data_IF_167171176679
#
_entry.id   IF_167171176679
#
_cell.length_a   1.000
_cell.length_b   1.000
_cell.length_c   1.000
_cell.angle_alpha   90.00
_cell.angle_beta   90.00
_cell.angle_gamma   90.00
#
_symmetry.space_group_name_H-M   'P 1'
#
loop_
_entity.id
_entity.type
_entity.pdbx_description
1 polymer ?
#
# COMPACT_ATOMS: atom_id res chain seq x y z
N UNK A 1 2.20 -6.60 18.07
CA UNK A 1 3.90 -6.86 17.51
C UNK A 1 3.26 -6.59 15.30
N UNK A 2 3.37 -5.61 15.10
CA UNK A 2 3.48 -5.51 14.05
C UNK A 2 4.39 -6.54 13.16
N UNK A 3 3.97 -7.52 12.26
CA UNK A 3 4.88 -8.52 11.10
C UNK A 3 4.61 -7.33 10.58
N UNK A 4 5.90 -6.85 10.27
CA UNK A 4 6.14 -5.52 8.69
C UNK A 4 6.63 -7.04 7.56
N UNK A 5 5.72 -7.65 6.95
CA UNK A 5 6.41 -7.92 5.30
C UNK A 5 6.11 -6.12 4.81
N UNK A 6 7.57 -5.97 4.75
CA UNK A 6 7.90 -4.23 4.23
C UNK A 6 7.33 -4.68 2.90
N UNK A 7 6.48 -3.61 2.27
CA UNK A 7 6.13 -3.17 1.10
C UNK A 7 7.65 -3.30 0.78
N UNK A 8 8.02 -4.65 -0.47
CA UNK A 8 9.31 -4.32 -1.32
C UNK A 8 9.55 -2.80 -2.31
N UNK A 9 9.66 -1.83 -2.04
CA UNK A 9 9.12 -0.93 -2.87
C UNK A 9 10.20 -0.86 -3.96
N UNK A 10 10.05 -1.25 -5.11
CA UNK A 10 11.03 -1.45 -6.30
C UNK A 10 12.20 -0.33 -6.09
N UNK A 11 13.74 -0.77 -5.21
CA UNK A 11 14.62 0.45 -5.15
C UNK A 11 15.07 0.44 -6.49
N UNK A 12 14.73 2.19 -7.04
CA UNK A 12 16.35 2.26 -8.23
C UNK A 12 16.61 1.53 -8.25
N UNK A 13 16.58 1.08 -9.59
CA UNK A 13 17.53 0.35 -10.08
C UNK A 13 18.65 0.73 -10.17
N UNK A 14 20.03 0.65 -9.92
CA UNK A 14 21.37 1.58 -9.50
C UNK A 14 21.99 1.01 -10.57
N UNK A 15 21.76 1.74 -11.89
CA UNK A 15 22.49 1.71 -12.67
C UNK A 15 24.12 1.64 -12.59
N UNK A 16 24.66 0.57 -13.28
CA UNK A 16 26.32 1.14 -13.08
C UNK A 16 26.81 1.86 -14.09
N UNK A 17 27.30 2.93 -14.56
CA UNK A 17 28.18 3.59 -15.20
C UNK A 17 27.88 3.06 -16.86
N UNK A 18 28.32 1.83 -16.84
CA UNK A 18 27.72 0.94 -18.21
C UNK A 18 26.35 1.50 -18.34
N UNK A 19 25.36 1.04 -17.72
CA UNK A 19 24.34 1.02 -18.14
C UNK A 19 24.21 2.31 -18.17
N UNK A 20 23.89 3.07 -17.75
CA UNK A 20 23.96 4.57 -18.07
C UNK A 20 24.66 5.00 -19.52
N UNK A 21 25.83 4.65 -20.06
CA UNK A 21 26.66 4.60 -20.93
C UNK A 21 25.25 3.81 -22.43
N UNK A 22 24.93 3.10 -21.80
CA UNK A 22 23.99 2.19 -23.22
C UNK A 22 23.04 2.65 -23.16
N UNK A 23 22.53 3.65 -21.95
CA UNK A 23 21.37 4.07 -22.45
C UNK A 23 21.14 5.51 -22.95
N UNK A 24 22.32 6.20 -22.77
CA UNK A 24 22.68 7.11 -23.29
C UNK A 24 22.93 7.23 -24.93
N UNK A 25 23.62 5.74 -25.31
CA UNK A 25 23.91 5.72 -26.57
C UNK A 25 22.65 5.23 -27.35
N UNK A 26 21.38 4.38 -26.73
CA UNK A 26 20.09 4.25 -27.34
C UNK A 26 19.45 5.97 -27.49
N UNK A 27 19.79 6.83 -27.27
CA UNK A 27 19.11 7.99 -27.19
C UNK A 27 19.14 9.09 -28.51
N UNK A 28 19.56 7.71 -29.22
CA UNK A 28 19.52 8.41 -30.36
C UNK A 28 18.31 7.81 -31.50
N UNK A 29 16.97 7.46 -30.88
CA UNK A 29 16.18 7.36 -31.18
C UNK A 29 15.56 8.49 -32.00
N UNK A 30 15.12 8.99 -33.16
CA UNK A 30 15.16 9.75 -34.05
C UNK A 30 13.17 9.60 -34.58
N UNK A 31 12.64 10.67 -34.42
CA UNK A 31 11.06 10.77 -34.65
C UNK A 31 10.26 10.81 -33.46
N UNK A 32 9.10 11.19 -33.90
CA UNK A 32 7.54 11.56 -32.87
C UNK A 32 7.03 10.77 -33.12
N UNK A 33 7.31 9.33 -33.64
CA UNK A 33 5.99 8.55 -33.86
C UNK A 33 5.30 7.95 -32.00
N UNK A 34 4.13 7.35 -31.71
CA UNK A 34 4.45 7.11 -30.53
C UNK A 34 5.11 6.13 -29.64
N UNK A 35 5.98 5.08 -30.41
CA UNK A 35 6.67 4.37 -30.23
C UNK A 35 8.53 5.02 -30.00
N UNK A 36 8.66 5.56 -30.76
CA UNK A 36 9.53 6.40 -30.43
C UNK A 36 9.79 7.51 -29.11
N UNK A 37 8.62 8.32 -28.90
CA UNK A 37 8.05 8.86 -27.83
C UNK A 37 8.47 7.65 -26.12
N UNK A 38 7.80 6.81 -26.52
CA UNK A 38 7.46 5.26 -25.69
C UNK A 38 8.82 5.34 -24.83
N UNK A 39 9.32 4.93 -25.88
CA UNK A 39 10.73 4.37 -25.75
C UNK A 39 11.56 5.76 -24.93
N UNK A 40 12.13 6.64 -25.48
CA UNK A 40 12.97 7.93 -24.89
C UNK A 40 12.55 8.15 -23.53
N UNK A 41 11.20 7.94 -23.52
CA UNK A 41 10.14 8.59 -21.98
C UNK A 41 10.89 7.92 -21.15
N UNK A 42 10.56 6.19 -21.82
CA UNK A 42 11.38 5.23 -20.68
C UNK A 42 12.75 5.30 -20.62
N UNK A 43 13.79 5.59 -21.71
CA UNK A 43 14.95 5.94 -21.35
C UNK A 43 15.61 7.01 -20.51
N UNK A 44 14.68 7.65 -20.21
CA UNK A 44 14.62 8.90 -19.11
C UNK A 44 13.85 8.81 -18.10
N UNK A 45 12.89 7.83 -17.86
CA UNK A 45 12.83 7.05 -16.30
C UNK A 45 14.18 6.65 -15.69
N UNK A 46 14.38 5.38 -16.53
CA UNK A 46 15.26 4.85 -15.66
C UNK A 46 17.04 5.45 -15.78
N UNK A 47 17.04 6.80 -16.18
CA UNK A 47 18.06 7.68 -15.62
C UNK A 47 17.57 8.36 -15.29
N UNK A 48 16.70 8.04 -14.04
CA UNK A 48 16.12 9.08 -13.32
C UNK A 48 15.46 10.44 -13.64
N UNK A 49 15.57 10.56 -14.85
CA UNK A 49 15.41 11.84 -15.79
C UNK A 49 13.64 12.27 -15.98
N UNK A 50 13.02 11.92 -14.53
CA UNK A 50 11.47 12.17 -14.42
C UNK A 50 10.62 13.43 -15.42
N UNK A 51 11.41 14.11 -15.01
CA UNK A 51 10.19 15.39 -15.41
C UNK A 51 11.09 15.50 -17.28
N UNK A 52 12.05 14.93 -18.11
CA UNK A 52 11.97 14.69 -19.35
C UNK A 52 11.41 13.27 -19.54
N UNK A 53 11.25 12.37 -18.92
CA UNK A 53 10.20 11.44 -19.03
C UNK A 53 8.66 11.02 -19.40
N UNK A 54 8.07 12.57 -17.97
CA UNK A 54 6.70 12.75 -18.48
C UNK A 54 6.53 13.32 -19.45
N UNK A 55 7.24 14.28 -20.26
CA UNK A 55 6.87 15.08 -21.42
C UNK A 55 7.38 14.41 -22.63
N UNK A 56 8.35 13.29 -22.68
CA UNK A 56 8.40 12.57 -23.87
C UNK A 56 7.36 11.40 -23.76
N UNK A 57 6.90 10.88 -22.63
CA UNK A 57 5.34 9.70 -22.48
C UNK A 57 3.90 10.57 -22.64
N UNK A 58 4.17 11.94 -22.53
CA UNK A 58 2.83 12.41 -22.48
C UNK A 58 1.93 12.78 -23.78
N UNK A 59 3.16 13.50 -24.82
CA UNK A 59 3.41 12.77 -25.67
C UNK A 59 3.49 11.66 -26.70
N UNK A 60 3.45 10.24 -26.14
CA UNK A 60 3.40 9.44 -26.61
C UNK A 60 2.20 8.98 -26.43
N UNK A 61 1.14 9.58 -25.18
CA UNK A 61 0.17 8.93 -24.71
C UNK A 61 -1.11 10.31 -25.57
N UNK A 62 -0.76 11.17 -26.33
CA UNK A 62 -1.36 11.99 -27.08
C UNK A 62 -1.49 11.11 -28.78
N UNK A 63 -0.72 10.41 -29.34
CA UNK A 63 -0.82 9.15 -29.82
C UNK A 63 -1.25 7.38 -29.83
N UNK A 64 -1.81 7.86 -28.83
CA UNK A 64 -2.75 6.79 -28.34
C UNK A 64 -1.68 5.53 -28.05
N UNK A 65 -0.51 5.46 -27.42
CA UNK A 65 0.29 4.90 -26.42
C UNK A 65 -0.04 4.18 -25.42
N UNK A 66 -0.54 3.04 -25.55
CA UNK A 66 -1.10 2.78 -23.88
C UNK A 66 -0.31 2.10 -23.44
N UNK A 67 1.14 1.77 -23.76
CA UNK A 67 2.69 1.79 -23.14
C UNK A 67 3.18 3.25 -22.45
N UNK A 68 2.63 4.04 -22.52
CA UNK A 68 3.37 5.01 -22.10
C UNK A 68 2.59 5.53 -20.83
N UNK A 69 0.93 4.87 -20.98
CA UNK A 69 0.41 5.46 -19.31
C UNK A 69 0.89 4.63 -18.40
N UNK A 70 1.45 3.02 -19.10
CA UNK A 70 2.41 2.26 -18.35
C UNK A 70 3.54 3.28 -17.43
N UNK A 71 4.65 3.63 -18.37
CA UNK A 71 5.48 4.72 -17.97
C UNK A 71 5.26 5.40 -17.28
N UNK A 72 3.86 6.33 -17.44
CA UNK A 72 3.83 7.78 -16.67
C UNK A 72 3.39 7.56 -15.26
N UNK A 73 3.10 6.27 -15.12
CA UNK A 73 2.38 5.66 -13.49
C UNK A 73 4.13 5.18 -12.86
N UNK A 74 4.91 4.50 -13.73
CA UNK A 74 5.97 4.18 -12.90
C UNK A 74 6.91 5.55 -12.74
N UNK A 75 6.96 6.62 -13.38
CA UNK A 75 7.69 7.67 -13.09
C UNK A 75 6.77 8.60 -11.94
N UNK A 76 5.32 8.73 -11.73
CA UNK A 76 4.80 9.32 -10.58
C UNK A 76 5.06 8.18 -9.56
N UNK A 77 4.98 6.93 -9.53
CA UNK A 77 5.40 5.90 -8.57
C UNK A 77 6.55 6.62 -8.27
N UNK A 78 7.58 6.44 -8.78
CA UNK A 78 9.51 6.89 -8.62
C UNK A 78 9.30 8.44 -7.72
N UNK A 79 8.11 9.49 -8.19
CA UNK A 79 8.18 10.45 -7.70
C UNK A 79 7.17 10.65 -6.38
N UNK A 80 6.61 9.72 -6.19
CA UNK A 80 5.77 9.17 -4.84
C UNK A 80 4.39 9.93 -4.73
N UNK A 81 3.96 10.17 -6.41
CA UNK A 81 2.42 10.60 -6.39
C UNK A 81 1.91 9.71 -6.74
N UNK A 82 1.12 9.12 -5.73
CA UNK A 82 0.24 8.07 -5.89
C UNK A 82 -1.26 8.39 -6.81
N UNK A 83 -1.21 9.33 -7.07
CA UNK A 83 -3.00 10.38 -7.00
C UNK A 83 -2.54 10.32 -8.96
N UNK A 84 -1.36 10.74 -9.35
CA UNK A 84 -1.01 10.26 -10.62
C UNK A 84 -0.95 9.21 -10.87
N UNK A 85 0.14 8.35 -10.03
CA UNK A 85 0.34 6.88 -10.50
C UNK A 85 -0.80 5.90 -10.75
N UNK A 86 -1.83 5.99 -9.94
CA UNK A 86 -3.40 5.38 -10.08
C UNK A 86 -3.94 6.17 -11.08
N UNK A 87 -4.36 7.06 -11.70
CA UNK A 87 -4.79 7.53 -12.69
C UNK A 87 -4.28 7.45 -14.06
N UNK A 88 -2.80 6.61 -13.96
CA UNK A 88 -2.10 6.46 -15.18
C UNK A 88 -2.10 4.74 -15.35
N UNK A 89 -2.04 3.89 -14.20
CA UNK A 89 -2.21 2.89 -14.25
C UNK A 89 -3.69 2.43 -14.77
N UNK A 90 -4.60 2.86 -14.02
CA UNK A 90 -5.68 2.82 -14.55
C UNK A 90 -6.14 3.02 -16.42
N UNK A 91 -5.65 4.10 -16.94
CA UNK A 91 -5.53 4.20 -18.01
C UNK A 91 -4.96 2.98 -18.83
N UNK A 92 -3.59 2.66 -17.90
CA UNK A 92 -3.20 1.45 -18.94
C UNK A 92 -3.69 0.17 -18.78
N UNK A 93 -4.21 -0.09 -17.21
CA UNK A 93 -5.90 -1.19 -17.45
C UNK A 93 -7.28 -0.74 -18.69
N UNK A 94 -7.60 0.30 -18.73
CA UNK A 94 -8.57 0.82 -19.65
C UNK A 94 -8.22 0.48 -21.21
N UNK A 95 -7.31 0.87 -21.48
CA UNK A 95 -6.68 0.11 -22.93
C UNK A 95 -6.45 -0.98 -23.14
N UNK A 96 -7.07 -2.28 -22.41
CA UNK A 96 -7.08 -3.90 -22.41
C UNK A 96 -5.89 -4.30 -22.90
N UNK A 97 -4.56 -3.66 -22.27
CA UNK A 97 -3.14 -4.02 -22.38
C UNK A 97 -2.45 -3.97 -21.35
N UNK A 98 -3.10 -4.34 -19.82
CA UNK A 98 -2.36 -4.33 -18.78
C UNK A 98 -1.89 -6.09 -18.72
N UNK A 99 -0.76 -5.99 -17.59
CA UNK A 99 -0.34 -6.92 -17.28
C UNK A 99 -0.66 -7.13 -15.41
N UNK A 100 -0.31 -8.14 -15.13
CA UNK A 100 -0.84 -8.77 -13.64
C UNK A 100 0.26 -7.92 -13.20
N UNK A 101 0.95 -7.18 -13.18
CA UNK A 101 2.20 -6.11 -12.75
C UNK A 101 1.51 -5.08 -12.39
N UNK A 102 1.04 -4.37 -13.48
CA UNK A 102 -0.05 -3.39 -13.22
C UNK A 102 -1.09 -3.54 -12.48
N UNK A 103 -1.78 -4.18 -12.57
CA UNK A 103 -3.04 -4.81 -11.24
C UNK A 103 -1.95 -5.09 -9.75
N UNK A 104 -0.90 -5.71 -9.56
CA UNK A 104 -0.37 -5.42 -8.10
C UNK A 104 -0.44 -3.95 -7.95
N UNK A 105 0.70 -3.14 -8.83
CA UNK A 105 0.24 -1.32 -8.39
C UNK A 105 -0.47 -1.06 -8.47
N UNK A 106 -1.79 -1.66 -8.64
CA UNK A 106 -2.99 -0.19 -8.27
C UNK A 106 -3.39 -1.35 -6.88
N UNK A 107 -3.50 -2.36 -6.70
CA UNK A 107 -3.83 -2.66 -5.90
C UNK A 107 -3.01 -2.33 -4.24
N UNK A 108 -1.60 -1.92 -4.65
CA UNK A 108 -0.34 -1.53 -4.01
C UNK A 108 -0.90 0.54 -3.38
N UNK A 109 -1.13 0.94 -4.45
CA UNK A 109 -1.71 2.33 -4.10
C UNK A 109 -3.04 2.00 -3.50
N UNK A 110 -4.17 1.02 -3.80
CA UNK A 110 -5.51 1.03 -2.85
C UNK A 110 -5.23 0.39 -1.69
N UNK A 111 -4.44 -0.12 -1.34
CA UNK A 111 -3.58 -0.77 -0.13
C UNK A 111 -3.25 0.80 0.99
N UNK A 112 -2.46 1.16 0.42
CA UNK A 112 -1.70 2.51 1.37
C UNK A 112 -2.61 3.41 1.43
N UNK A 113 -3.80 3.61 0.53
CA UNK A 113 -5.20 4.43 0.74
C UNK A 113 -6.04 3.64 1.68
N UNK A 114 -5.98 2.94 2.08
CA UNK A 114 -6.79 1.64 3.49
C UNK A 114 -7.81 1.18 2.38
N UNK A 115 -7.81 1.07 0.96
CA UNK A 115 -9.24 0.90 0.33
C UNK A 115 -8.87 -0.93 0.00
N UNK A 116 -8.86 -1.48 0.99
CA UNK A 116 -8.58 -3.11 0.68
C UNK A 116 -9.40 -4.14 -0.06
N UNK A 117 -10.80 -3.68 0.02
CA UNK A 117 -11.77 -4.62 -1.00
C UNK A 117 -11.42 -4.07 -2.61
N UNK A 118 -10.83 -2.66 -2.83
CA UNK A 118 -10.29 -2.27 -4.13
C UNK A 118 -9.36 -2.97 -4.50
N UNK A 119 -8.12 -2.98 -3.55
CA UNK A 119 -7.10 -3.35 -3.48
C UNK A 119 -7.39 -5.43 -3.81
N UNK A 120 -8.22 -5.66 -3.41
CA UNK A 120 -8.26 -7.53 -2.95
C UNK A 120 -8.85 -7.50 -4.56
N UNK A 121 -9.62 -6.91 -5.19
CA UNK A 121 -10.73 -6.75 -6.55
C UNK A 121 -9.62 -7.31 -7.34
N UNK A 122 -8.56 -5.68 -7.41
CA UNK A 122 -7.31 -5.49 -8.33
C UNK A 122 -6.51 -6.45 -8.36
N UNK A 123 -5.77 -7.05 -7.49
CA UNK A 123 -5.48 -8.74 -6.94
C UNK A 123 -5.79 -9.45 -7.70
N UNK A 124 -7.20 -10.06 -7.56
CA UNK A 124 -8.16 -10.99 -8.46
C UNK A 124 -8.15 -10.86 -10.01
N UNK A 125 -7.92 -9.59 -10.45
CA UNK A 125 -8.13 -9.58 -11.82
C UNK A 125 -6.66 -9.81 -11.94
N UNK A 126 -5.64 -9.49 -11.41
CA UNK A 126 -4.43 -9.90 -11.80
C UNK A 126 -3.89 -11.06 -11.63
N UNK A 127 -4.27 -11.75 -10.60
CA UNK A 127 -4.32 -13.54 -10.60
C UNK A 127 -5.09 -14.07 -11.71
N UNK A 128 -5.78 -14.00 -12.47
CA UNK A 128 -6.78 -14.16 -12.81
C UNK A 128 -6.25 -14.35 -14.65
N UNK A 129 -5.34 -13.54 -14.93
CA UNK A 129 -4.99 -13.21 -16.23
C UNK A 129 -4.63 -14.24 -16.51
N UNK A 130 -3.99 -14.87 -17.91
CA UNK A 130 -3.13 -15.80 -19.08
C UNK A 130 -1.98 -16.07 -18.49
N UNK A 131 -1.37 -14.52 -18.30
CA UNK A 131 0.07 -14.58 -18.30
C UNK A 131 0.47 -13.67 -16.91
N UNK A 132 0.62 -14.98 -15.66
CA UNK A 132 1.13 -13.95 -14.52
C UNK A 132 2.49 -14.14 -14.11
N UNK A 133 3.24 -13.05 -14.00
CA UNK A 133 4.10 -12.80 -13.86
C UNK A 133 4.97 -12.80 -12.37
N UNK A 134 4.17 -12.40 -11.69
CA UNK A 134 4.46 -11.58 -10.65
C UNK A 134 3.21 -12.20 -9.30
N UNK A 135 3.12 -13.52 -9.71
CA UNK A 135 1.64 -14.38 -8.79
C UNK A 135 2.18 -13.82 -7.03
N UNK A 136 3.81 -14.52 -6.89
CA UNK A 136 4.15 -14.31 -6.00
C UNK A 136 3.78 -13.23 -4.71
N UNK A 137 3.77 -11.72 -5.65
CA UNK A 137 3.80 -10.58 -4.84
C UNK A 137 2.35 -10.42 -5.05
N UNK A 138 1.63 -10.36 -6.04
CA UNK A 138 -0.10 -10.76 -5.73
C UNK A 138 -0.46 -11.35 -4.30
N UNK A 139 -0.27 -12.69 -4.67
CA UNK A 139 -0.69 -13.81 -3.01
C UNK A 139 -0.16 -13.16 -1.96
N UNK A 140 1.12 -12.58 -2.00
CA UNK A 140 1.35 -11.52 -0.40
C UNK A 140 0.93 -10.79 -0.53
N UNK A 141 0.57 -9.72 -1.34
CA UNK A 141 -0.51 -8.44 -0.93
C UNK A 141 -1.80 -8.92 -0.87
N UNK A 142 -2.49 -10.43 -1.13
CA UNK A 142 -3.89 -10.54 -0.94
C UNK A 142 -4.24 -11.02 0.78
N UNK A 143 -2.11 -11.73 0.95
CA UNK A 143 -2.80 -11.84 2.63
C UNK A 143 -2.88 -10.77 3.50
N UNK A 144 -1.56 -9.92 3.12
CA UNK A 144 -1.93 -8.67 3.67
C UNK A 144 -3.36 -7.95 3.87
N UNK A 145 -3.71 -8.01 2.44
CA UNK A 145 -5.10 -6.56 2.51
C UNK A 145 -6.38 -7.64 3.40
N UNK A 146 -6.37 -9.14 3.22
CA UNK A 146 -6.86 -9.72 3.98
C UNK A 146 -6.96 -9.41 5.54
N UNK A 147 -5.66 -9.21 6.19
CA UNK A 147 -5.04 -9.23 7.29
C UNK A 147 -5.60 -7.59 7.96
N UNK A 148 -5.51 -6.83 6.96
CA UNK A 148 -6.04 -5.31 7.19
C UNK A 148 -6.90 -5.13 7.44
N UNK A 149 -7.93 -5.86 6.43
CA UNK A 149 -9.50 -5.56 6.53
C UNK A 149 -9.96 -6.62 7.45
N UNK A 150 -9.49 -7.05 8.98
CA UNK A 150 -9.59 -8.03 9.25
C UNK A 150 -10.70 -9.41 8.82
N UNK A 151 -10.40 -10.00 7.82
CA UNK A 151 -10.47 -11.19 7.28
C UNK A 151 -9.23 -12.35 7.63
N UNK A 152 -9.09 -12.37 9.02
CA UNK A 152 -8.25 -13.88 9.31
C UNK A 152 -8.57 -14.99 8.21
N UNK A 153 -9.74 -15.18 8.30
CA UNK A 153 -9.97 -16.37 7.92
C UNK A 153 -9.61 -16.79 6.09
N UNK A 154 -9.94 -15.61 5.55
CA UNK A 154 -9.22 -15.51 3.90
C UNK A 154 -8.19 -15.45 3.57
N UNK A 155 -7.59 -14.89 4.51
CA UNK A 155 -5.65 -14.58 5.28
C UNK A 155 -5.12 -16.23 5.04
N UNK A 156 -5.70 -16.62 6.25
CA UNK A 156 -5.51 -18.26 6.10
C UNK A 156 -5.51 -19.10 5.06
N UNK A 157 -6.33 -18.96 4.75
CA UNK A 157 -6.57 -19.60 2.89
C UNK A 157 -5.96 -19.47 2.03
N UNK A 158 -5.47 -18.27 1.49
CA UNK A 158 -4.22 -17.62 0.98
C UNK A 158 -3.07 -18.00 1.50
N UNK A 159 -2.46 -17.98 2.94
CA UNK A 159 -1.45 -18.13 3.28
C UNK A 159 -0.65 -19.72 3.00
N UNK A 160 -1.92 -20.17 3.17
CA UNK A 160 -1.70 -22.12 2.92
C UNK A 160 -1.50 -22.46 1.47
N UNK A 161 -2.04 -21.36 0.64
CA UNK A 161 -1.72 -21.73 -0.89
C UNK A 161 -0.26 -21.02 -1.02
N UNK A 162 0.34 -20.03 -0.47
CA UNK A 162 1.45 -19.59 -0.76
C UNK A 162 2.37 -20.67 -0.08
N UNK A 163 2.20 -20.66 1.02
CA UNK A 163 3.83 -21.81 1.37
C UNK A 163 3.50 -22.87 0.79
N UNK A 164 2.65 -23.14 -0.03
CA UNK A 164 2.52 -24.71 -0.78
C UNK A 164 3.38 -24.36 -2.10
N UNK A 165 3.18 -23.21 -2.38
CA UNK A 165 3.79 -22.60 -3.88
C UNK A 165 5.38 -22.31 -4.05
N UNK A 166 5.32 -21.92 -2.20
CA UNK A 166 7.02 -21.00 -2.01
C UNK A 166 7.35 -21.42 -0.45
N UNK A 167 7.83 -22.77 -0.66
CA UNK A 167 8.02 -23.14 0.84
C UNK A 167 9.61 -23.04 1.32
N UNK A 168 9.74 -21.90 0.78
CA UNK A 168 11.48 -21.70 0.95
C UNK A 168 10.92 -20.29 1.65
N UNK A 169 10.08 -19.52 1.86
CA UNK A 169 9.59 -17.92 2.13
C UNK A 169 9.40 -18.32 4.04
N UNK A 170 10.69 -17.44 4.20
CA UNK A 170 10.72 -17.87 5.56
C UNK A 170 9.37 -16.70 5.95
N UNK A 171 9.42 -15.80 5.80
CA UNK A 171 8.13 -14.78 6.14
C UNK A 171 7.01 -15.10 6.07
N UNK A 172 6.58 -16.01 5.05
CA UNK A 172 5.55 -16.36 4.73
C UNK A 172 5.20 -17.78 5.59
N UNK A 173 6.41 -18.65 5.94
CA UNK A 173 6.52 -19.67 6.99
C UNK A 173 6.01 -18.87 8.20
N UNK A 174 6.65 -17.86 8.85
CA UNK A 174 5.95 -17.14 10.44
C UNK A 174 4.89 -16.76 10.32
N UNK A 175 4.24 -16.26 8.87
CA UNK A 175 2.78 -15.69 8.92
C UNK A 175 1.67 -16.95 8.67
N UNK A 176 2.15 -18.05 8.26
CA UNK A 176 1.50 -19.28 8.45
C UNK A 176 1.14 -19.39 9.45
N UNK A 177 2.22 -19.55 10.56
CA UNK A 177 2.28 -20.14 11.99
C UNK A 177 1.37 -18.62 12.73
N UNK A 178 1.51 -17.75 12.32
CA UNK A 178 0.86 -16.82 13.25
C UNK A 178 -1.01 -16.93 12.80
N UNK A 179 -0.98 -16.97 11.81
CA UNK A 179 -2.60 -17.26 11.36
C UNK A 179 -3.25 -18.42 11.65
N UNK A 180 -2.77 -19.56 11.86
CA UNK A 180 -2.73 -21.01 12.47
C UNK A 180 -3.08 -20.78 13.71
N UNK A 181 -2.72 -19.97 14.46
CA UNK A 181 -2.63 -20.00 15.82
C UNK A 181 -4.04 -19.13 16.18
N UNK A 182 -3.84 -18.03 15.03
CA UNK A 182 -5.31 -17.17 15.36
C UNK A 182 -6.54 -17.97 15.22
N UNK A 183 -6.70 -18.60 14.33
CA UNK A 183 -7.86 -19.91 13.90
C UNK A 183 -8.06 -20.79 15.07
N UNK A 184 -6.83 -21.34 15.56
CA UNK A 184 -7.31 -22.21 17.09
C UNK A 184 -7.60 -21.34 17.97
N UNK A 185 -7.05 -20.27 18.27
CA UNK A 185 -8.25 -19.04 19.43
C UNK A 185 -9.61 -18.95 18.86
N UNK A 186 -9.99 -18.50 18.07
CA UNK A 186 -10.93 -18.17 17.52
C UNK A 186 -12.07 -19.48 17.35
N UNK A 187 -11.67 -20.39 17.37
CA UNK A 187 -12.30 -22.00 17.28
C UNK A 187 -12.48 -22.50 18.55
N UNK A 188 -11.74 -22.15 19.65
CA UNK A 188 -11.66 -22.42 20.93
C UNK A 188 -12.76 -21.27 22.16
N UNK A 189 -12.74 -20.33 21.39
CA UNK A 189 -13.96 -19.49 21.94
C UNK A 189 -15.19 -19.35 21.90
N UNK A 190 -15.64 -20.03 20.91
CA UNK A 190 -17.22 -20.45 20.43
C UNK A 190 -17.43 -21.86 21.15
N UNK A 191 -16.25 -22.57 21.77
CA UNK A 191 -16.73 -23.69 22.77
C UNK A 191 -16.83 -23.96 23.90
N UNK A 192 -16.71 -22.47 24.77
CA UNK A 192 -16.60 -22.42 26.11
C UNK A 192 -18.05 -21.38 26.59
N UNK A 193 -19.72 -21.39 25.73
CA UNK A 193 -20.53 -21.08 25.82
C UNK A 193 -21.57 -22.19 26.12
N UNK A 194 -21.35 -23.24 26.07
CA UNK A 194 -22.23 -24.20 26.08
C UNK A 194 -22.01 -25.00 27.24
N UNK A 195 -22.49 -24.72 28.91
CA UNK A 195 -23.24 -25.60 29.47
C UNK A 195 -22.61 -25.43 30.85
N UNK A 196 -23.65 -24.74 31.49
CA UNK A 196 -24.32 -24.71 32.84
C UNK A 196 -25.31 -24.17 33.44
N UNK A 197 -26.40 -25.17 32.94
CA UNK A 197 -27.50 -25.59 33.89
C UNK A 197 -28.04 -26.69 34.08
N UNK A 198 -27.30 -27.11 35.27
CA UNK A 198 -27.63 -28.68 36.19
C UNK A 198 -27.90 -28.34 37.61
N UNK A 199 -29.02 -28.32 38.48
CA UNK A 199 -28.81 -27.95 39.51
C UNK A 199 -28.27 -29.25 40.59
N UNK A 200 -28.25 -29.04 41.40
CA UNK A 200 -27.80 -30.12 42.44
C UNK A 200 -27.19 -30.38 43.44
N UNK A 201 -27.70 -29.59 44.79
CA UNK A 201 -27.99 -30.08 45.94
C UNK A 201 -26.32 -30.97 46.57
N UNK A 202 -25.95 -30.68 47.76
CA UNK A 202 -26.02 -31.05 49.22
C UNK A 202 -25.05 -31.84 49.70
N UNK A 203 -24.36 -30.95 50.77
CA UNK A 203 -24.30 -31.78 52.27
C UNK A 203 -22.36 -31.82 52.70
N UNK A 204 -22.51 -31.06 53.69
CA UNK A 204 -21.83 -30.96 54.69
C UNK A 204 -20.21 -31.91 54.64
N UNK A 205 -19.16 -30.50 55.25
CA UNK A 205 -18.49 -31.83 56.25
C UNK A 205 -16.89 -30.45 56.19
N UNK A 206 -17.05 -29.73 57.40
CA UNK A 206 -16.41 -29.45 58.67
C UNK A 206 -15.22 -29.56 58.41
N UNK A 207 -14.35 -28.49 58.70
CA UNK A 207 -13.42 -28.49 60.08
C UNK A 207 -11.86 -27.95 59.57
N UNK A 208 -11.46 -26.37 60.11
CA UNK A 208 -10.35 -26.39 60.75
C UNK A 208 -8.93 -26.79 60.05
N UNK A 209 -7.70 -25.87 60.05
CA UNK A 209 -7.42 -24.95 61.34
C UNK A 209 -6.54 -23.93 60.53
N UNK A 210 -5.83 -22.86 61.06
CA UNK A 210 -5.27 -22.03 61.60
C UNK A 210 -3.49 -21.87 60.15
N UNK A 211 -3.12 -21.36 60.51
CA UNK A 211 -2.84 -19.70 61.32
C UNK A 211 -1.66 -19.21 60.37
N UNK A 212 -1.14 -17.80 60.79
CA UNK A 212 -0.15 -17.29 60.50
C UNK A 212 0.12 -16.45 59.39
N UNK A 213 -0.23 -15.62 58.82
CA UNK A 213 0.57 -13.58 59.66
C UNK A 213 1.84 -14.30 58.79
N UNK A 214 2.41 -12.66 58.08
CA UNK A 214 2.54 -11.55 58.22
C UNK A 214 3.06 -10.61 56.79
N UNK A 215 2.52 -9.23 57.80
CA UNK A 215 2.15 -8.21 56.99
C UNK A 215 4.09 -7.61 57.40
N UNK A 216 4.21 -6.51 56.12
CA UNK A 216 4.70 -5.91 56.06
C UNK A 216 4.03 -4.96 55.08
N UNK A 217 4.18 -3.29 55.51
CA UNK A 217 4.16 -1.90 54.87
C UNK A 217 5.00 -1.50 54.52
N UNK A 218 5.26 -0.96 53.49
CA UNK A 218 5.91 0.62 53.63
C UNK A 218 5.09 1.20 52.38
N UNK A 219 4.34 2.41 52.44
CA UNK A 219 4.56 3.98 52.20
C UNK A 219 5.14 4.08 51.52
N UNK A 220 4.84 5.34 50.70
CA UNK A 220 5.28 6.67 50.29
C UNK A 220 5.40 7.28 48.83
N UNK A 221 5.30 8.04 48.22
CA UNK A 221 4.47 9.07 49.01
C UNK A 221 4.82 10.25 47.24
N UNK A 222 3.47 10.84 47.49
CA UNK A 222 3.62 12.09 46.39
C UNK A 222 4.52 12.96 46.11
N UNK A 223 3.95 13.46 44.52
CA UNK A 223 4.45 14.56 44.28
C UNK A 223 3.49 14.86 42.96
N UNK A 224 2.77 15.81 43.34
CA UNK A 224 2.30 16.86 42.12
C UNK A 224 2.97 17.90 41.55
N UNK A 225 2.36 17.70 40.35
CA UNK A 225 2.85 18.99 39.33
C UNK A 225 2.36 19.52 38.10
N UNK A 226 0.75 20.42 38.90
CA UNK A 226 0.15 21.16 37.86
C UNK A 226 1.12 22.09 37.45
N UNK A 227 0.76 22.78 35.88
CA UNK A 227 0.59 23.86 35.18
C UNK A 227 0.13 23.97 34.30
N UNK A 228 -1.34 24.40 34.43
CA UNK A 228 -1.98 25.39 32.77
C UNK A 228 -1.13 26.12 32.83
N UNK A 229 -1.63 26.62 31.28
CA UNK A 229 -1.56 27.79 30.92
C UNK A 229 -1.26 27.70 28.82
N UNK A 230 -2.46 28.26 28.39
CA UNK A 230 -3.14 29.46 27.69
C UNK A 230 -2.80 29.68 26.57
N UNK A 231 -3.71 29.12 25.64
CA UNK A 231 -4.55 29.78 24.63
C UNK A 231 -3.92 31.22 24.16
N UNK A 232 -3.67 31.45 22.65
CA UNK A 232 -3.78 32.72 22.13
C UNK A 232 -4.09 32.38 20.53
N UNK A 233 -5.17 32.76 20.13
CA UNK A 233 -6.16 32.78 19.34
C UNK A 233 -5.41 34.38 18.54
N UNK A 234 -4.66 34.72 17.52
CA UNK A 234 -4.75 35.79 16.61
C UNK A 234 -5.25 35.56 15.19
N UNK A 235 -6.32 36.31 15.12
CA UNK A 235 -6.78 36.36 13.54
C UNK A 235 -6.07 37.78 13.45
N UNK A 236 -5.92 38.03 11.72
CA UNK A 236 -6.07 38.59 10.96
C UNK A 236 -6.37 38.89 10.00
N UNK A 237 -7.54 39.73 9.60
CA UNK A 237 -7.93 40.08 8.51
C UNK A 237 -6.65 41.05 8.06
N UNK A 238 -7.18 41.46 6.78
CA UNK A 238 -6.65 42.50 6.08
C UNK A 238 -7.33 41.60 4.25
N UNK A 239 -8.30 43.32 4.14
CA UNK A 239 -8.78 43.42 2.66
C UNK A 239 -8.16 44.55 2.11
N UNK A 240 -8.51 44.72 1.10
CA UNK A 240 -8.11 45.30 0.35
C UNK A 240 -7.38 44.68 -0.98
N UNK A 241 -7.67 45.43 -2.52
CA UNK A 241 -8.97 46.34 -2.92
C UNK A 241 -8.34 46.12 -4.62
N UNK A 242 -9.42 46.64 -5.09
CA UNK A 242 -9.64 46.41 -6.75
C UNK A 242 -8.43 47.40 -7.68
N UNK A 243 -8.07 47.07 -8.99
CA UNK A 243 -8.26 48.10 -9.81
C UNK A 243 -8.23 47.03 -11.19
N UNK A 244 -9.31 47.19 -12.29
CA UNK A 244 -9.86 47.23 -13.56
C UNK A 244 -8.82 47.95 -14.48
N UNK A 245 -8.50 47.21 -15.39
CA UNK A 245 -7.50 48.36 -16.58
C UNK A 245 -7.85 47.63 -17.58
N UNK A 246 -8.80 47.81 -18.44
CA UNK A 246 -9.67 48.06 -19.73
C UNK A 246 -8.59 48.43 -20.65
N UNK A 247 -7.93 47.98 -21.51
CA UNK A 247 -8.19 48.67 -23.35
C UNK A 247 -8.03 47.94 -24.41
N UNK A 248 -8.73 47.67 -24.65
CA UNK A 248 -9.08 47.55 -26.28
C UNK A 248 -7.90 48.04 -27.28
N UNK A 249 -7.68 47.34 -28.32
CA UNK A 249 -7.44 48.12 -29.70
C UNK A 249 -6.78 46.84 -30.51
N UNK A 250 -7.90 47.28 -31.55
CA UNK A 250 -8.11 46.39 -32.74
C UNK A 250 -6.92 47.14 -33.19
N UNK A 251 -5.83 46.43 -33.78
CA UNK A 251 -6.38 46.77 -35.99
C UNK A 251 -5.80 45.62 -36.78
N UNK A 252 -6.34 45.61 -38.07
CA UNK A 252 -6.38 45.15 -39.01
C UNK A 252 -4.93 45.16 -40.30
N UNK A 253 -5.16 44.26 -40.73
CA UNK A 253 -3.72 44.23 -42.02
C UNK A 253 -3.11 43.59 -42.77
N UNK A 254 -3.27 42.41 -43.37
CA UNK A 254 -2.60 42.28 -45.06
C UNK A 254 -2.75 40.65 -45.15
#
# INVERSE_FOLDING_TARGET
MNCMLGFMRTLPVIMTEEGEEYLNKAFDIKGNSAENLTWRGRIYYLLGQYDNAVKELEGAVKKDSAKANLYLAQVYEAEEDSANAEKYYQAYVDSGTADSVAMNALAEIQMEKGNYEAALEDIRQGLAMDNVTNQQELLSNQIIAYEYSGDFSSAWDVVQQYVSLYPDDEAAQREYIFLKNRQNTDAGSDAESTDSSDEGQNSTGNSSTDDSSAQSDTTNDSSTGDSSAENRSAQSDSTGDNTAGDSSSQDTGN
#
